data_IF_759218417958
#
_entry.id   IF_759218417958
#
_cell.length_a   1.000
_cell.length_b   1.000
_cell.length_c   1.000
_cell.angle_alpha   90.00
_cell.angle_beta   90.00
_cell.angle_gamma   90.00
#
_symmetry.space_group_name_H-M   'P 1'
#
loop_
_entity.id
_entity.type
_entity.pdbx_description
1 polymer ?
#
# COMPACT_ATOMS: atom_id res chain seq x y z
N UNK A 1 -16.87 19.30 -7.51
CA UNK A 1 -16.39 18.79 -6.45
C UNK A 1 -17.25 17.59 -6.04
N UNK A 2 -16.58 16.36 -6.93
CA UNK A 2 -16.91 14.69 -6.36
C UNK A 2 -16.79 14.12 -4.83
N UNK A 3 -17.61 13.72 -4.40
CA UNK A 3 -17.51 13.76 -3.18
C UNK A 3 -17.21 11.60 -4.11
N UNK A 4 -16.09 11.44 -4.00
CA UNK A 4 -16.31 10.06 -3.91
C UNK A 4 -15.90 9.80 -2.90
N UNK A 5 -16.99 8.15 -2.74
CA UNK A 5 -17.06 7.34 -1.57
C UNK A 5 -15.76 6.77 -1.44
N UNK A 6 -15.11 7.20 -0.73
CA UNK A 6 -13.55 6.22 -0.44
C UNK A 6 -14.10 4.95 0.40
N UNK A 7 -14.22 4.34 -0.10
CA UNK A 7 -14.29 3.31 0.56
C UNK A 7 -12.94 2.29 1.06
N UNK A 8 -12.55 3.01 2.42
CA UNK A 8 -11.51 2.32 2.98
C UNK A 8 -10.61 0.82 2.77
N UNK A 9 -11.46 -0.12 2.44
CA UNK A 9 -11.49 -1.54 2.63
C UNK A 9 -12.70 -2.09 1.71
N UNK A 10 -12.37 -1.65 0.29
CA UNK A 10 -13.34 -2.28 -0.44
C UNK A 10 -12.99 -3.67 -0.77
N UNK A 11 -11.63 -3.89 -1.34
CA UNK A 11 -11.26 -5.57 -1.85
C UNK A 11 -10.61 -5.75 -1.00
N UNK A 12 -10.38 -6.70 0.10
CA UNK A 12 -9.10 -7.84 0.50
C UNK A 12 -8.84 -8.81 -0.37
N UNK A 13 -9.51 -9.16 -1.83
CA UNK A 13 -9.35 -10.48 -2.66
C UNK A 13 -8.55 -10.23 -3.72
N UNK A 14 -7.82 -11.94 -3.28
CA UNK A 14 -6.57 -11.54 -4.25
C UNK A 14 -5.44 -10.63 -4.05
N UNK A 15 -3.92 -11.45 -4.76
CA UNK A 15 -2.60 -10.62 -4.80
C UNK A 15 -2.89 -9.52 -5.51
N UNK A 16 -3.53 -9.02 -6.51
CA UNK A 16 -3.54 -7.85 -7.00
C UNK A 16 -4.16 -6.70 -7.04
N UNK A 17 -5.54 -6.89 -5.79
CA UNK A 17 -7.20 -5.82 -5.38
C UNK A 17 -6.06 -4.45 -4.92
N UNK A 18 -4.99 -4.91 -3.73
CA UNK A 18 -4.32 -4.20 -2.64
C UNK A 18 -3.51 -3.16 -3.58
N UNK A 19 -3.02 -3.16 -4.75
CA UNK A 19 -2.78 -1.73 -5.59
C UNK A 19 -3.63 -1.10 -5.85
N UNK A 20 -4.25 -1.39 -6.14
CA UNK A 20 -5.73 -0.44 -6.89
C UNK A 20 -6.28 0.65 -5.40
N UNK A 21 -6.29 -0.18 -4.56
CA UNK A 21 -7.04 0.32 -2.86
C UNK A 21 -5.54 1.28 -2.37
N UNK A 22 -4.60 0.96 -2.50
CA UNK A 22 -3.39 1.91 -2.51
C UNK A 22 -3.25 2.95 -3.48
N UNK A 23 -3.72 2.94 -4.85
CA UNK A 23 -3.43 4.00 -5.54
C UNK A 23 -4.69 4.89 -5.02
N UNK A 24 -5.63 4.30 -5.10
CA UNK A 24 -7.29 5.41 -4.72
C UNK A 24 -6.60 6.10 -3.69
N UNK A 25 -5.87 5.61 -2.40
CA UNK A 25 -6.28 5.90 -1.03
C UNK A 25 -4.77 7.40 -1.79
N UNK A 26 -3.79 6.77 -2.40
CA UNK A 26 -3.05 8.28 -2.83
C UNK A 26 -3.39 9.55 -3.65
N UNK A 27 -4.67 9.05 -4.32
CA UNK A 27 -5.56 10.55 -4.91
C UNK A 27 -6.14 11.13 -4.29
N UNK A 28 -6.29 10.76 -2.90
CA UNK A 28 -7.47 10.76 -1.60
C UNK A 28 -7.02 11.52 -0.39
N UNK A 29 -7.41 12.72 -0.13
CA UNK A 29 -6.44 13.59 0.99
C UNK A 29 -7.86 14.49 1.85
N UNK A 30 -8.01 13.70 2.85
CA UNK A 30 -8.85 13.95 4.08
C UNK A 30 -8.05 15.14 4.48
N UNK A 31 -8.87 16.27 4.60
CA UNK A 31 -7.93 17.71 5.18
C UNK A 31 -9.33 17.81 5.82
N UNK A 32 -8.28 18.61 7.27
CA UNK A 32 -9.61 18.81 8.78
C UNK A 32 -9.56 20.29 8.79
N UNK A 33 -10.65 21.02 8.68
CA UNK A 33 -10.30 22.39 8.89
C UNK A 33 -10.51 22.87 10.00
N UNK A 34 -10.85 21.97 11.18
CA UNK A 34 -11.12 22.22 12.63
C UNK A 34 -12.28 21.57 12.62
N UNK A 35 -13.74 21.57 12.30
CA UNK A 35 -14.65 21.72 12.57
C UNK A 35 -15.38 20.43 11.68
N UNK A 36 -15.18 20.03 10.18
CA UNK A 36 -15.37 18.92 9.22
C UNK A 36 -13.77 18.23 8.81
N UNK A 37 -13.66 17.08 8.25
CA UNK A 37 -13.31 16.47 7.52
C UNK A 37 -13.36 16.37 6.28
N UNK A 38 -13.01 17.50 5.11
CA UNK A 38 -13.69 17.04 3.69
C UNK A 38 -12.52 16.15 2.97
N UNK A 39 -12.81 15.54 2.06
CA UNK A 39 -11.97 14.43 1.08
C UNK A 39 -12.16 15.07 -0.04
N UNK A 40 -10.42 15.54 -0.25
CA UNK A 40 -10.17 16.13 -1.94
C UNK A 40 -9.61 14.72 -2.67
N UNK A 41 -10.37 14.80 -3.77
CA UNK A 41 -10.05 14.00 -4.27
C UNK A 41 -8.74 14.44 -5.65
N UNK A 42 -7.89 13.85 -5.77
CA UNK A 42 -6.73 14.95 -6.81
C UNK A 42 -6.52 13.65 -7.76
N UNK A 43 -5.74 14.04 -8.86
CA UNK A 43 -5.00 13.61 -9.75
C UNK A 43 -3.72 12.66 -8.91
N UNK A 44 -3.26 11.27 -9.48
CA UNK A 44 -2.21 11.07 -9.01
C UNK A 44 -0.94 11.89 -9.61
N UNK A 45 0.13 11.74 -8.30
CA UNK A 45 1.31 12.89 -8.57
C UNK A 45 2.52 12.37 -9.34
N UNK A 46 3.21 13.10 -9.86
CA UNK A 46 4.01 12.95 -11.14
C UNK A 46 5.31 12.07 -10.67
N UNK A 47 5.25 12.04 -9.16
CA UNK A 47 6.83 11.36 -8.92
C UNK A 47 6.43 9.69 -8.18
N UNK A 48 4.96 9.55 -7.56
CA UNK A 48 4.51 8.15 -7.28
C UNK A 48 3.73 7.66 -8.27
N UNK A 49 2.87 8.21 -9.34
CA UNK A 49 1.88 7.90 -10.18
C UNK A 49 2.99 6.77 -11.42
N UNK A 50 4.09 7.00 -11.74
CA UNK A 50 4.86 6.54 -12.29
C UNK A 50 5.74 5.47 -11.95
N UNK A 51 6.09 5.58 -10.68
CA UNK A 51 6.91 4.40 -9.84
C UNK A 51 5.57 3.47 -9.09
N UNK A 52 3.93 3.52 -9.50
CA UNK A 52 3.30 2.68 -9.05
C UNK A 52 2.94 2.18 -10.38
N UNK A 53 2.96 3.03 -11.45
CA UNK A 53 2.30 2.44 -12.89
C UNK A 53 3.71 1.09 -13.02
N UNK A 54 4.87 1.30 -12.80
CA UNK A 54 5.81 0.55 -13.42
C UNK A 54 5.45 -0.50 -12.41
N UNK A 55 5.29 -0.46 -11.06
CA UNK A 55 4.87 -1.76 -10.30
C UNK A 55 4.24 -2.76 -10.96
N UNK A 56 2.59 -1.98 -11.44
CA UNK A 56 1.69 -2.96 -11.52
C UNK A 56 1.97 -3.69 -13.15
N UNK A 57 2.50 -2.97 -13.85
CA UNK A 57 2.83 -3.70 -15.21
C UNK A 57 3.77 -4.42 -14.80
N UNK A 58 4.67 -4.97 -14.37
CA UNK A 58 5.96 -5.73 -13.46
C UNK A 58 5.05 -6.99 -12.91
N UNK A 59 4.44 -6.73 -11.80
CA UNK A 59 3.18 -7.62 -11.63
C UNK A 59 2.15 -8.27 -12.18
N UNK A 60 2.33 -8.14 -13.65
CA UNK A 60 1.24 -8.55 -14.78
C UNK A 60 2.09 -9.10 -15.04
N UNK A 61 3.22 -8.43 -15.84
CA UNK A 61 4.27 -9.52 -16.56
C UNK A 61 5.09 -10.60 -15.97
N UNK A 62 5.03 -10.72 -14.92
CA UNK A 62 5.49 -12.34 -13.84
C UNK A 62 4.18 -13.48 -13.47
N UNK A 63 3.30 -12.90 -14.11
CA UNK A 63 1.78 -14.02 -13.78
C UNK A 63 1.92 -15.70 -14.67
N UNK A 64 2.55 -16.89 -14.39
CA UNK A 64 2.41 -17.78 -14.96
C UNK A 64 1.50 -17.70 -15.85
N UNK A 65 2.08 -17.93 -16.95
CA UNK A 65 1.52 -18.30 -18.63
C UNK A 65 0.98 -17.01 -19.02
N UNK A 66 1.57 -15.41 -18.86
CA UNK A 66 1.66 -14.54 -19.74
C UNK A 66 1.88 -14.57 -21.15
N UNK A 67 1.15 -14.34 -21.98
CA UNK A 67 1.56 -15.02 -23.67
C UNK A 67 2.24 -13.79 -24.13
N UNK A 68 2.98 -14.20 -25.30
CA UNK A 68 4.03 -13.46 -26.19
C UNK A 68 2.74 -12.37 -27.14
N UNK A 69 3.56 -11.25 -27.32
CA UNK A 69 2.52 -10.23 -28.36
C UNK A 69 2.88 -10.80 -29.50
N UNK A 70 2.14 -10.80 -30.59
CA UNK A 70 2.16 -11.72 -32.02
C UNK A 70 1.34 -10.91 -33.04
N UNK A 71 1.16 -11.63 -33.91
CA UNK A 71 0.55 -11.15 -35.28
C UNK A 71 -0.75 -11.74 -35.53
N UNK A 72 -2.00 -11.26 -36.10
CA UNK A 72 -3.22 -11.43 -36.50
C UNK A 72 -3.55 -11.13 -37.95
N UNK A 73 -4.42 -11.71 -38.68
CA UNK A 73 -4.80 -10.78 -39.48
C UNK A 73 -5.66 -10.56 -39.56
N UNK A 74 -5.60 -9.25 -40.22
CA UNK A 74 -7.09 -8.25 -40.27
C UNK A 74 -7.48 -7.25 -41.41
N UNK A 75 -8.56 -7.61 -41.90
CA UNK A 75 -9.04 -6.63 -42.68
C UNK A 75 -8.79 -5.17 -42.52
N UNK A 76 -7.80 -4.43 -43.59
CA UNK A 76 -7.24 -3.40 -43.42
C UNK A 76 -8.12 -2.59 -44.33
N UNK A 77 -8.74 -1.01 -44.39
CA UNK A 77 -9.60 0.19 -44.42
C UNK A 77 -9.58 0.21 -45.97
N UNK A 78 -8.56 -0.71 -46.98
CA UNK A 78 -8.14 -0.35 -48.29
C UNK A 78 -9.28 -2.10 -48.40
N UNK A 79 -9.97 -2.95 -47.74
CA UNK A 79 -10.67 -3.68 -48.24
C UNK A 79 -9.93 -5.18 -48.34
N UNK A 80 -8.57 -5.32 -48.52
CA UNK A 80 -7.64 -6.16 -48.21
C UNK A 80 -7.11 -6.63 -47.16
N UNK A 81 -6.14 -7.75 -47.34
CA UNK A 81 -6.06 -8.32 -45.71
C UNK A 81 -4.76 -7.97 -45.44
N UNK A 82 -4.42 -7.48 -44.18
CA UNK A 82 -3.13 -7.46 -43.86
C UNK A 82 -2.98 -7.96 -41.91
N UNK A 83 -2.02 -7.68 -41.70
CA UNK A 83 -1.08 -8.09 -40.00
C UNK A 83 -1.54 -6.49 -39.18
N UNK A 84 -1.94 -7.09 -38.01
CA UNK A 84 -2.11 -6.15 -36.58
C UNK A 84 -1.48 -6.77 -35.82
N UNK A 85 -0.64 -5.72 -34.97
CA UNK A 85 -0.38 -6.57 -33.50
C UNK A 85 -1.32 -7.19 -32.95
N UNK A 86 -1.36 -8.30 -32.18
CA UNK A 86 -2.10 -8.97 -31.74
C UNK A 86 -1.51 -9.06 -30.10
N UNK A 87 -2.18 -8.34 -29.62
CA UNK A 87 -1.70 -8.43 -27.69
C UNK A 87 -2.40 -9.29 -27.29
N UNK A 88 -2.33 -10.08 -26.11
CA UNK A 88 -2.77 -11.05 -25.00
C UNK A 88 -3.90 -10.37 -24.52
N UNK A 89 -5.27 -10.78 -24.41
CA UNK A 89 -6.27 -9.86 -23.85
C UNK A 89 -6.02 -9.18 -22.70
N UNK A 90 -5.38 -9.68 -21.46
CA UNK A 90 -4.55 -9.24 -20.89
C UNK A 90 -3.81 -8.16 -20.37
N UNK A 91 -3.39 -7.79 -21.68
CA UNK A 91 -3.12 -6.32 -22.08
C UNK A 91 -3.43 -5.45 -22.80
N UNK A 92 -4.70 -5.22 -22.78
CA UNK A 92 -5.44 -4.01 -23.48
C UNK A 92 -4.89 -2.67 -23.22
N UNK A 93 -4.15 -2.22 -21.66
CA UNK A 93 -3.85 -1.06 -21.79
C UNK A 93 -2.61 -1.21 -22.22
N UNK A 94 -1.67 -2.27 -21.15
CA UNK A 94 -0.42 -2.08 -21.46
C UNK A 94 0.86 -1.52 -22.22
N UNK A 95 0.23 -1.36 -23.89
CA UNK A 95 1.10 -1.13 -24.74
C UNK A 95 1.37 0.67 -24.27
N UNK A 96 0.13 1.19 -24.08
CA UNK A 96 -0.09 2.25 -23.73
C UNK A 96 0.62 3.34 -22.25
N UNK A 97 0.34 2.29 -21.37
CA UNK A 97 1.45 2.49 -19.77
C UNK A 97 2.02 1.99 -20.32
N UNK A 98 2.66 1.53 -20.77
CA UNK A 98 4.39 1.09 -21.62
C UNK A 98 5.32 2.12 -22.36
N UNK A 99 4.29 3.09 -23.21
CA UNK A 99 4.65 4.22 -24.10
C UNK A 99 4.89 4.99 -23.21
N UNK A 100 3.76 5.70 -22.18
CA UNK A 100 3.76 6.84 -21.38
C UNK A 100 5.71 6.18 -20.25
N UNK A 101 5.51 5.33 -19.26
CA UNK A 101 6.02 4.65 -18.85
C UNK A 101 7.56 4.84 -18.89
N UNK A 102 8.15 4.99 -20.10
CA UNK A 102 9.54 4.77 -20.41
C UNK A 102 10.42 6.49 -20.48
N UNK A 103 9.39 6.95 -20.54
CA UNK A 103 10.01 8.89 -20.19
C UNK A 103 9.63 9.47 -18.90
N UNK A 104 9.58 8.47 -17.60
CA UNK A 104 9.99 8.86 -16.21
C UNK A 104 10.68 7.83 -15.81
N UNK A 105 11.90 8.79 -15.14
CA UNK A 105 12.85 7.84 -14.29
C UNK A 105 12.30 8.05 -12.85
N UNK A 106 12.36 7.20 -11.80
CA UNK A 106 11.83 7.06 -10.72
C UNK A 106 13.02 7.82 -9.72
N UNK A 107 12.75 8.83 -9.03
CA UNK A 107 13.43 9.71 -8.28
C UNK A 107 14.88 9.06 -7.51
N UNK A 108 15.68 9.70 -7.18
CA UNK A 108 16.77 9.09 -6.61
C UNK A 108 16.39 9.11 -4.97
N UNK A 109 15.89 9.78 -4.63
CA UNK A 109 15.90 9.53 -3.39
C UNK A 109 14.45 8.67 -3.14
N UNK A 110 13.68 7.45 -4.05
CA UNK A 110 12.78 6.95 -3.73
C UNK A 110 14.06 5.48 -4.16
N UNK A 111 13.79 4.69 -2.41
CA UNK A 111 14.44 3.28 -2.30
C UNK A 111 13.49 3.10 -3.30
N UNK A 112 13.51 2.32 -4.71
CA UNK A 112 13.06 1.43 -5.44
C UNK A 112 12.39 0.21 -4.89
N UNK A 113 11.42 -0.37 -4.85
CA UNK A 113 10.68 -2.09 -4.89
C UNK A 113 11.43 -2.83 -5.89
N UNK A 114 11.08 -4.01 -5.67
CA UNK A 114 11.94 -5.20 -6.33
C UNK A 114 11.56 -4.29 -7.89
N UNK A 115 10.42 -4.77 -7.60
CA UNK A 115 9.27 -4.52 -8.96
C UNK A 115 9.75 -3.38 -10.29
N UNK A 116 9.90 -2.13 -9.61
CA UNK A 116 10.38 -0.76 -9.75
C UNK A 116 11.40 -0.88 -10.42
N UNK A 117 12.31 -1.94 -9.53
CA UNK A 117 14.15 -1.73 -10.04
C UNK A 117 14.58 -3.38 -11.52
N UNK A 118 12.50 -4.24 -11.82
CA UNK A 118 13.08 -4.71 -12.94
C UNK A 118 12.80 -4.13 -13.98
N UNK A 119 11.42 -2.68 -14.08
CA UNK A 119 11.25 -2.64 -14.92
C UNK A 119 12.33 -1.03 -15.26
N UNK A 120 13.19 -0.93 -14.34
CA UNK A 120 14.19 -0.14 -14.51
C UNK A 120 15.42 -0.43 -15.50
N UNK A 121 15.54 -1.56 -14.93
CA UNK A 121 16.71 -2.96 -15.80
C UNK A 121 16.13 -3.48 -16.94
N UNK A 122 15.16 -3.61 -17.33
CA UNK A 122 14.59 -4.36 -18.37
C UNK A 122 15.06 -2.58 -19.51
N UNK A 123 14.72 -1.44 -19.05
CA UNK A 123 15.04 -0.27 -19.73
C UNK A 123 16.40 -0.18 -20.12
N UNK A 124 17.52 -0.26 -19.26
CA UNK A 124 18.62 -0.26 -19.45
C UNK A 124 19.54 -1.41 -20.00
N UNK A 125 18.53 -2.01 -20.75
CA UNK A 125 19.60 -3.58 -21.83
C UNK A 125 18.46 -3.32 -22.61
N UNK A 126 17.68 -1.85 -23.29
CA UNK A 126 17.21 -2.16 -24.45
C UNK A 126 17.95 -1.10 -25.44
N UNK A 127 18.05 -1.11 -26.50
CA UNK A 127 18.99 -0.28 -27.77
C UNK A 127 18.12 1.57 -27.60
N UNK A 128 18.58 2.54 -27.96
CA UNK A 128 17.50 3.33 -28.20
C UNK A 128 16.35 3.32 -29.28
N UNK A 129 16.61 2.37 -30.34
CA UNK A 129 15.93 2.09 -31.21
C UNK A 129 14.65 1.28 -30.98
N UNK A 130 14.64 0.62 -30.31
CA UNK A 130 14.24 -0.31 -29.42
C UNK A 130 12.85 0.57 -28.68
N UNK A 131 13.60 1.33 -27.93
CA UNK A 131 13.29 1.76 -26.45
C UNK A 131 12.11 3.21 -27.56
N UNK A 132 12.32 3.48 -28.78
CA UNK A 132 11.64 4.42 -29.88
C UNK A 132 10.38 4.06 -30.24
N UNK A 133 10.44 2.37 -30.22
CA UNK A 133 9.45 1.56 -30.79
C UNK A 133 8.31 1.65 -29.60
N UNK A 134 9.16 1.26 -28.50
CA UNK A 134 7.76 1.24 -27.73
C UNK A 134 7.31 2.21 -27.18
N UNK A 135 8.40 3.35 -27.20
CA UNK A 135 7.51 5.19 -26.90
C UNK A 135 6.55 5.53 -27.73
N UNK A 136 6.38 5.04 -29.43
CA UNK A 136 5.61 5.24 -30.37
C UNK A 136 4.53 4.80 -29.93
N UNK A 137 4.28 3.56 -29.22
CA UNK A 137 3.13 2.59 -28.83
C UNK A 137 2.82 1.61 -30.08
N UNK A 138 1.67 1.51 -29.97
CA UNK A 138 1.60 -0.31 -31.22
C UNK A 138 0.80 0.38 -32.73
N UNK A 139 2.04 0.17 -33.05
CA UNK A 139 2.22 0.52 -34.97
C UNK A 139 0.46 -0.16 -35.51
N UNK A 140 0.56 0.79 -36.49
CA UNK A 140 -1.13 0.92 -37.36
C UNK A 140 -0.72 -0.63 -38.35
N UNK A 141 -1.81 -1.18 -38.31
CA UNK A 141 -1.93 -2.40 -39.03
C UNK A 141 -1.11 -2.58 -40.66
N UNK A 142 -0.63 -3.14 -40.98
CA UNK A 142 0.57 -3.11 -42.26
C UNK A 142 0.07 -4.32 -43.39
N UNK A 143 0.75 -4.03 -44.23
CA UNK A 143 0.29 -5.02 -45.61
C UNK A 143 1.49 -6.12 -45.30
N UNK A 144 2.58 -5.95 -44.95
CA UNK A 144 4.13 -6.99 -44.79
C UNK A 144 4.05 -7.05 -43.41
N UNK A 145 3.95 -8.44 -42.51
CA UNK A 145 4.75 -8.39 -41.62
C UNK A 145 5.74 -8.32 -40.71
N UNK A 146 6.43 -8.52 -41.97
CA UNK A 146 7.60 -7.33 -41.56
C UNK A 146 7.94 -6.13 -40.60
N UNK A 147 7.07 -5.24 -41.13
CA UNK A 147 7.14 -4.10 -40.67
C UNK A 147 6.90 -4.08 -39.23
N UNK A 148 5.83 -4.99 -38.75
CA UNK A 148 5.50 -5.10 -37.19
C UNK A 148 6.43 -5.91 -36.32
N UNK A 149 7.05 -6.39 -36.75
CA UNK A 149 8.06 -7.29 -36.52
C UNK A 149 9.08 -6.86 -35.39
N UNK A 150 10.05 -5.56 -35.85
CA UNK A 150 10.78 -4.87 -34.68
C UNK A 150 9.88 -4.36 -33.50
N UNK A 151 8.78 -3.87 -33.45
CA UNK A 151 7.92 -3.71 -32.26
C UNK A 151 8.01 -5.37 -31.19
N UNK A 152 7.55 -5.51 -32.25
CA UNK A 152 6.97 -7.23 -31.72
C UNK A 152 8.05 -7.78 -31.16
N UNK A 153 9.07 -7.71 -31.38
CA UNK A 153 10.57 -8.20 -30.39
C UNK A 153 11.10 -7.14 -29.32
N UNK A 154 10.94 -5.91 -29.72
CA UNK A 154 10.67 -4.87 -28.81
C UNK A 154 10.02 -4.89 -27.33
N UNK A 155 9.00 -5.43 -27.71
CA UNK A 155 7.60 -5.65 -26.51
C UNK A 155 8.07 -6.98 -26.16
N UNK A 156 8.02 -8.06 -26.84
CA UNK A 156 8.53 -9.15 -26.21
C UNK A 156 9.91 -9.21 -25.59
N UNK A 157 10.89 -8.99 -25.97
CA UNK A 157 12.23 -8.76 -25.04
C UNK A 157 12.41 -7.88 -23.55
N UNK A 158 11.40 -6.78 -23.85
CA UNK A 158 11.12 -6.38 -22.20
C UNK A 158 10.73 -7.10 -21.46
N UNK A 159 9.47 -7.65 -21.98
CA UNK A 159 9.00 -8.67 -21.01
C UNK A 159 9.88 -10.47 -20.63
N UNK A 160 10.42 -10.43 -21.40
CA UNK A 160 11.99 -11.37 -21.01
C UNK A 160 13.13 -11.02 -19.92
N UNK A 161 13.24 -9.89 -20.22
CA UNK A 161 13.94 -9.05 -19.61
C UNK A 161 14.00 -8.68 -17.93
N UNK A 162 12.80 -8.64 -18.16
CA UNK A 162 11.66 -8.21 -16.94
C UNK A 162 11.43 -9.83 -15.95
N UNK A 163 11.31 -10.87 -16.42
CA UNK A 163 11.21 -12.30 -16.14
C UNK A 163 12.92 -12.94 -16.00
N UNK A 164 13.50 -12.27 -16.76
CA UNK A 164 15.08 -12.48 -16.58
C UNK A 164 15.65 -11.82 -15.02
N UNK A 165 15.08 -10.65 -14.44
CA UNK A 165 15.62 -10.28 -13.12
C UNK A 165 15.55 -10.77 -12.48
N UNK A 166 13.85 -11.44 -12.36
CA UNK A 166 13.26 -12.03 -11.10
C UNK A 166 14.07 -13.52 -11.01
N UNK A 167 14.76 -14.10 -12.12
CA UNK A 167 15.59 -15.50 -12.26
C UNK A 167 16.94 -15.42 -11.42
N UNK A 168 17.32 -14.33 -11.16
CA UNK A 168 19.04 -14.11 -10.82
C UNK A 168 18.66 -14.42 -9.49
N UNK A 169 19.83 -15.23 -9.06
CA UNK A 169 19.81 -15.72 -7.77
C UNK A 169 19.57 -14.57 -6.33
N UNK A 170 20.13 -13.50 -6.61
CA UNK A 170 20.17 -12.32 -5.76
C UNK A 170 19.03 -11.45 -5.63
N UNK A 171 18.34 -11.67 -6.76
CA UNK A 171 16.99 -10.49 -7.00
C UNK A 171 16.00 -11.94 -6.00
N UNK A 172 16.26 -13.22 -6.72
CA UNK A 172 15.19 -14.40 -5.80
C UNK A 172 15.26 -13.79 -4.20
N UNK A 173 16.61 -14.46 -3.78
CA UNK A 173 17.39 -13.80 -2.24
C UNK A 173 16.16 -12.71 -1.59
N UNK A 174 16.42 -11.74 -2.48
CA UNK A 174 15.47 -10.24 -2.01
C UNK A 174 14.05 -10.78 -1.81
N UNK A 175 13.44 -11.31 -3.22
CA UNK A 175 12.30 -11.35 -3.39
C UNK A 175 11.81 -12.43 -1.79
N UNK A 176 12.27 -12.95 -1.19
CA UNK A 176 12.63 -14.13 -0.45
C UNK A 176 12.40 -13.76 0.88
N UNK A 177 13.17 -12.77 1.30
CA UNK A 177 13.47 -11.82 2.72
C UNK A 177 12.58 -10.35 2.64
N UNK A 178 11.74 -10.61 1.38
CA UNK A 178 10.93 -9.49 1.73
C UNK A 178 9.68 -10.18 1.70
N UNK A 179 9.21 -11.30 1.63
CA UNK A 179 8.09 -12.42 1.82
C UNK A 179 8.11 -12.63 3.11
N UNK A 180 9.30 -12.72 3.93
CA UNK A 180 9.95 -13.69 5.00
C UNK A 180 9.67 -12.29 6.39
N UNK A 181 9.97 -10.96 5.98
CA UNK A 181 9.22 -9.62 6.65
C UNK A 181 8.43 -9.73 6.15
N UNK A 182 7.29 -9.62 5.27
CA UNK A 182 6.22 -9.08 5.63
C UNK A 182 5.30 -10.44 6.42
N UNK A 183 5.97 -11.71 6.09
CA UNK A 183 5.03 -12.58 6.87
C UNK A 183 5.99 -13.03 8.19
N UNK A 184 6.80 -11.85 8.89
CA UNK A 184 7.14 -11.32 10.33
C UNK A 184 6.45 -10.12 11.26
N UNK A 185 6.26 -9.46 10.27
CA UNK A 185 5.82 -8.37 10.89
C UNK A 185 4.13 -8.38 10.71
N UNK A 186 3.15 -9.34 9.92
CA UNK A 186 1.62 -9.79 9.99
C UNK A 186 2.09 -10.66 11.29
N UNK A 187 2.47 -11.89 11.38
CA UNK A 187 2.66 -12.48 12.60
C UNK A 187 2.55 -11.79 13.53
N UNK A 188 3.59 -10.83 14.08
CA UNK A 188 3.61 -10.41 15.35
C UNK A 188 2.43 -9.30 15.63
N UNK A 189 1.86 -8.64 14.55
CA UNK A 189 0.18 -7.61 14.39
C UNK A 189 -0.34 -8.72 14.92
N UNK A 190 -0.67 -10.08 14.35
CA UNK A 190 -1.54 -11.21 14.70
C UNK A 190 -1.24 -11.84 16.18
N UNK A 191 0.08 -12.31 16.67
CA UNK A 191 -0.22 -12.37 18.12
C UNK A 191 0.24 -11.67 18.93
N UNK A 192 0.23 -10.43 18.93
CA UNK A 192 -0.21 -8.64 19.33
C UNK A 192 -1.61 -8.68 19.87
N UNK A 193 -2.17 -8.73 18.90
CA UNK A 193 -3.90 -8.72 18.98
C UNK A 193 -4.35 -10.35 19.70
N UNK A 194 -3.89 -11.41 19.13
CA UNK A 194 -4.42 -12.61 19.90
C UNK A 194 -4.20 -12.53 21.05
N UNK A 195 -3.15 -12.16 21.97
CA UNK A 195 -3.37 -11.57 23.29
C UNK A 195 -4.23 -10.92 23.83
N UNK A 196 -4.54 -10.13 23.55
CA UNK A 196 -5.71 -9.00 24.10
C UNK A 196 -7.00 -9.81 23.53
N UNK A 197 -7.45 -10.60 22.73
CA UNK A 197 -8.94 -10.95 22.41
C UNK A 197 -8.55 -12.66 23.74
N UNK A 198 -7.45 -13.28 23.80
CA UNK A 198 -7.34 -14.70 24.54
C UNK A 198 -7.66 -14.18 26.12
N UNK A 199 -7.54 -12.71 26.64
CA UNK A 199 -7.28 -12.03 27.35
C UNK A 199 -8.91 -11.29 27.46
N UNK A 200 -9.29 -10.49 27.08
CA UNK A 200 -10.49 -9.91 27.09
C UNK A 200 -11.52 -10.62 26.08
N UNK A 201 -12.43 -10.45 26.67
CA UNK A 201 -13.91 -11.17 25.90
C UNK A 201 -14.56 -10.15 24.57
N UNK A 202 -14.35 -9.20 24.51
CA UNK A 202 -14.31 -7.88 23.62
C UNK A 202 -13.16 -7.04 23.45
N UNK A 203 -12.63 -6.83 22.56
CA UNK A 203 -11.55 -5.60 22.03
C UNK A 203 -12.17 -4.80 20.96
N UNK A 204 -11.95 -3.62 21.56
CA UNK A 204 -12.28 -2.64 20.34
C UNK A 204 -11.19 -2.08 19.97
N UNK A 205 -11.05 -2.22 18.53
CA UNK A 205 -10.44 -1.74 17.64
C UNK A 205 -11.02 -0.36 17.04
N UNK A 206 -9.78 0.44 17.05
CA UNK A 206 -9.64 1.94 16.84
C UNK A 206 -8.87 2.20 16.12
N UNK A 207 -8.89 2.91 14.64
CA UNK A 207 -8.43 2.94 13.88
C UNK A 207 -8.27 4.39 13.41
N UNK A 208 -7.46 5.84 13.13
CA UNK A 208 -6.95 6.44 12.93
C UNK A 208 -5.62 6.88 12.54
N UNK A 209 -6.00 7.64 11.38
CA UNK A 209 -4.71 8.04 10.66
C UNK A 209 -4.47 9.42 11.30
N UNK A 210 -2.81 9.97 11.80
CA UNK A 210 -2.73 10.98 12.06
C UNK A 210 -1.48 11.61 11.22
N UNK A 211 -1.75 12.95 11.14
CA UNK A 211 -1.11 13.97 9.86
C UNK A 211 -0.58 15.25 10.75
N UNK A 212 0.68 15.60 10.13
CA UNK A 212 0.93 16.90 10.13
C UNK A 212 0.05 18.04 9.38
N UNK A 213 0.08 19.41 9.61
CA UNK A 213 -1.15 20.25 8.52
C UNK A 213 -0.01 20.61 7.44
N UNK A 214 -0.55 21.47 6.31
CA UNK A 214 0.14 21.12 5.53
C UNK A 214 -0.50 22.57 4.67
N UNK A 215 0.28 23.40 4.35
CA UNK A 215 -0.12 24.13 2.87
C UNK A 215 -1.64 23.56 2.30
N UNK A 216 -2.57 24.49 2.21
CA UNK A 216 -3.17 24.15 0.83
C UNK A 216 -2.70 23.83 -0.15
N UNK A 217 -2.16 24.29 -1.23
CA UNK A 217 -1.28 24.40 -2.08
C UNK A 217 -0.33 23.57 -2.15
N UNK A 218 0.14 22.78 -1.06
CA UNK A 218 1.12 21.26 -1.54
C UNK A 218 0.03 20.40 -1.40
N UNK A 219 -1.25 20.10 -0.81
CA UNK A 219 -2.22 19.60 -0.62
C UNK A 219 -3.28 19.51 -2.18
N UNK A 220 -2.93 20.56 -3.08
CA UNK A 220 -3.55 20.63 -4.27
C UNK A 220 -2.80 20.32 -5.30
N UNK A 221 -1.43 20.41 -4.72
CA UNK A 221 0.08 19.97 -6.06
C UNK A 221 0.14 18.74 -6.70
N UNK A 222 0.38 18.52 -7.99
CA UNK A 222 0.06 17.47 -8.53
C UNK A 222 1.67 17.18 -8.77
N UNK A 223 2.22 18.16 -9.67
CA UNK A 223 3.84 18.33 -9.84
C UNK A 223 4.61 18.72 -8.67
N UNK A 224 5.32 17.74 -8.27
CA UNK A 224 6.27 18.08 -7.33
C UNK A 224 7.63 18.12 -8.00
N UNK A 225 8.64 18.63 -7.53
CA UNK A 225 10.09 18.56 -7.66
C UNK A 225 10.34 17.77 -6.38
N UNK A 226 12.00 17.44 -6.98
CA UNK A 226 12.77 16.36 -6.22
C UNK A 226 12.97 17.16 -4.69
N UNK A 227 12.91 18.51 -4.84
CA UNK A 227 13.54 19.23 -3.65
C UNK A 227 12.32 19.36 -2.68
N UNK A 228 11.49 19.38 -3.06
CA UNK A 228 9.70 19.16 -2.28
C UNK A 228 9.78 17.95 -1.43
N UNK A 229 10.63 17.14 -1.70
CA UNK A 229 9.99 15.61 -1.18
C UNK A 229 10.63 15.05 0.15
N UNK A 230 11.65 16.05 0.98
CA UNK A 230 12.44 16.06 1.67
C UNK A 230 13.00 16.98 2.68
N UNK A 231 12.68 16.55 3.74
CA UNK A 231 14.00 17.19 5.14
C UNK A 231 14.28 16.02 5.17
N UNK A 232 15.11 15.65 6.43
CA UNK A 232 16.22 14.53 6.98
C UNK A 232 15.50 14.18 8.42
N UNK A 233 15.35 15.65 8.95
CA UNK A 233 14.98 16.49 10.08
C UNK A 233 14.00 16.08 10.30
N UNK A 234 12.80 15.91 9.42
CA UNK A 234 11.32 16.24 9.88
C UNK A 234 10.95 14.64 9.92
N UNK A 235 11.13 13.58 9.81
CA UNK A 235 11.13 12.18 10.41
C UNK A 235 11.65 11.96 12.02
N UNK A 236 12.59 12.40 12.35
CA UNK A 236 13.13 12.27 13.57
C UNK A 236 11.99 13.20 14.62
N UNK A 237 12.02 14.51 13.99
CA UNK A 237 10.95 15.43 14.91
C UNK A 237 9.28 14.95 14.42
N UNK A 238 8.97 14.22 13.60
CA UNK A 238 7.58 13.33 13.66
C UNK A 238 7.75 12.03 14.79
N UNK A 239 8.56 11.48 14.44
CA UNK A 239 8.80 10.80 15.84
C UNK A 239 8.60 10.70 17.18
N UNK A 240 9.41 12.10 17.04
CA UNK A 240 9.06 12.55 18.52
C UNK A 240 8.08 12.98 19.13
N UNK A 241 7.25 13.56 18.22
CA UNK A 241 6.09 13.72 18.31
C UNK A 241 5.00 12.61 18.57
N UNK A 242 5.25 11.63 18.24
CA UNK A 242 4.85 10.23 18.32
C UNK A 242 5.41 10.12 19.86
N UNK A 243 6.37 9.53 20.43
CA UNK A 243 7.04 9.49 21.32
C UNK A 243 6.19 10.26 22.53
N UNK A 244 6.44 11.80 22.03
CA UNK A 244 6.00 12.30 23.35
C UNK A 244 3.68 12.07 23.85
N UNK A 245 3.50 11.56 22.44
CA UNK A 245 2.26 11.27 22.30
C UNK A 245 2.10 9.65 23.26
N UNK A 246 3.01 8.86 23.11
CA UNK A 246 3.09 7.55 24.20
C UNK A 246 3.17 7.88 25.47
N UNK A 247 4.53 8.60 25.44
CA UNK A 247 4.84 9.42 26.98
C UNK A 247 3.70 9.76 28.10
N UNK A 248 2.58 10.22 27.31
CA UNK A 248 1.53 10.83 28.03
C UNK A 248 -0.14 9.45 28.46
N UNK A 249 0.95 8.24 27.81
CA UNK A 249 -0.13 7.14 28.34
C UNK A 249 -0.43 7.08 29.84
N UNK A 250 0.49 7.31 30.63
CA UNK A 250 0.16 6.83 32.34
C UNK A 250 -1.02 8.19 32.70
N UNK A 251 -1.14 9.41 32.02
CA UNK A 251 -1.51 10.29 32.59
C UNK A 251 -2.62 10.95 31.73
N UNK A 252 -2.94 10.45 30.22
CA UNK A 252 -4.07 10.75 29.82
C UNK A 252 -4.96 9.96 29.86
N UNK A 253 -6.29 10.42 30.26
CA UNK A 253 -7.64 9.69 30.77
C UNK A 253 -7.95 8.37 29.62
N UNK A 254 -7.70 8.88 28.06
CA UNK A 254 -7.96 8.19 27.00
C UNK A 254 -6.94 6.97 26.75
N UNK A 255 -5.72 7.33 26.98
CA UNK A 255 -4.75 6.30 26.66
C UNK A 255 -3.92 5.46 27.75
N UNK A 256 -4.20 5.77 28.68
CA UNK A 256 -4.13 5.24 29.79
C UNK A 256 -5.46 3.25 29.77
N UNK A 257 -6.22 3.92 29.20
CA UNK A 257 -7.30 2.69 29.00
C UNK A 257 -6.50 1.18 27.38
N UNK A 258 -5.94 1.95 27.31
CA UNK A 258 -5.53 1.48 25.63
C UNK A 258 -4.40 0.46 26.19
N UNK A 259 -5.20 -1.12 25.71
CA UNK A 259 -4.29 -2.05 26.24
C UNK A 259 -3.10 -3.01 24.86
N UNK A 260 -3.54 -2.19 23.82
CA UNK A 260 -2.65 -2.21 22.59
C UNK A 260 -2.61 -1.41 21.74
N UNK A 261 -1.36 -1.80 21.07
CA UNK A 261 -1.09 -0.51 19.73
C UNK A 261 -0.34 -0.83 18.51
N UNK A 262 -0.73 -0.44 17.27
CA UNK A 262 0.16 -0.76 16.28
C UNK A 262 0.48 0.37 15.46
N UNK A 263 1.28 1.08 15.54
CA UNK A 263 1.89 1.98 13.87
C UNK A 263 2.56 1.58 12.68
N UNK A 264 2.29 2.33 12.12
CA UNK A 264 3.17 2.46 11.07
C UNK A 264 3.44 3.87 10.20
N UNK A 265 4.47 4.12 10.49
CA UNK A 265 4.87 6.00 9.02
C UNK A 265 5.16 5.39 8.09
N UNK A 266 4.65 6.03 7.66
CA UNK A 266 4.86 6.54 6.08
C UNK A 266 4.88 8.06 5.52
N UNK A 267 5.15 8.18 4.81
CA UNK A 267 5.80 9.47 4.07
C UNK A 267 5.47 9.72 2.14
N UNK A 268 4.39 10.74 1.70
CA UNK A 268 4.07 10.66 0.13
C UNK A 268 4.48 12.52 0.25
N UNK A 269 4.73 13.03 -0.83
CA UNK A 269 5.18 13.77 -1.11
C UNK A 269 4.37 15.42 -0.48
N UNK A 270 2.36 14.89 -1.33
CA UNK A 270 1.80 15.31 -1.05
C UNK A 270 1.16 15.81 0.64
N UNK A 271 1.60 14.42 1.40
CA UNK A 271 0.73 14.68 2.58
C UNK A 271 1.85 14.69 4.04
N UNK A 272 3.39 14.67 3.45
CA UNK A 272 4.33 14.45 4.47
C UNK A 272 4.46 13.12 4.81
N UNK A 273 5.06 13.24 6.33
CA UNK A 273 4.93 12.53 7.11
C UNK A 273 3.29 12.06 7.75
N UNK A 274 2.56 10.83 7.92
CA UNK A 274 1.80 10.40 8.44
C UNK A 274 2.16 9.46 9.31
N UNK A 275 1.16 8.87 10.28
CA UNK A 275 1.12 7.51 11.06
C UNK A 275 -0.26 7.08 10.68
N UNK A 276 -0.59 5.64 9.85
CA UNK A 276 -1.68 5.03 10.31
C UNK A 276 -1.37 4.32 11.93
N UNK A 277 -2.16 4.22 12.39
CA UNK A 277 -2.75 4.00 14.11
C UNK A 277 -3.52 2.73 14.28
N UNK A 278 -3.31 1.45 14.60
CA UNK A 278 -4.34 1.08 15.55
C UNK A 278 -4.09 1.00 16.86
N UNK A 279 -5.12 1.47 17.69
CA UNK A 279 -5.54 1.48 18.88
C UNK A 279 -6.45 0.28 19.66
N UNK A 280 -5.94 -0.44 20.50
CA UNK A 280 -6.74 -1.29 21.29
C UNK A 280 -7.51 -0.95 22.80
N UNK A 281 -8.74 -1.00 22.83
CA UNK A 281 -9.10 -0.73 24.28
C UNK A 281 -10.23 -2.19 24.61
N UNK A 282 -10.04 -2.72 26.10
CA UNK A 282 -11.29 -3.44 27.03
C UNK A 282 -12.55 -3.18 26.07
N UNK A 283 -12.92 -3.70 25.78
CA UNK A 283 -14.17 -3.72 25.06
C UNK A 283 -15.63 -3.78 26.23
N UNK A 284 -15.66 -4.23 27.79
CA UNK A 284 -15.83 -4.43 28.27
C UNK A 284 -16.14 -3.01 29.51
N UNK A 285 -15.40 -2.34 29.09
CA UNK A 285 -14.99 -1.03 29.97
C UNK A 285 -15.16 0.36 28.88
N UNK A 286 -14.98 0.16 27.50
CA UNK A 286 -14.91 1.35 26.88
C UNK A 286 -16.11 0.50 25.26
N UNK A 287 -17.17 1.18 25.02
CA UNK A 287 -17.60 0.92 23.65
C UNK A 287 -18.03 1.91 22.61
N UNK A 288 -17.83 3.52 23.01
CA UNK A 288 -17.54 4.22 22.52
C UNK A 288 -16.40 4.49 21.32
N UNK A 289 -15.93 3.40 20.17
CA UNK A 289 -14.97 3.28 19.45
C UNK A 289 -14.65 5.00 18.53
N UNK A 290 -15.41 5.85 18.58
CA UNK A 290 -15.05 7.51 18.36
C UNK A 290 -14.84 8.27 18.78
N UNK A 291 -15.71 8.26 20.41
CA UNK A 291 -15.35 9.35 21.53
C UNK A 291 -13.84 8.85 21.71
N UNK A 292 -13.22 7.82 21.76
CA UNK A 292 -11.90 7.14 22.11
C UNK A 292 -11.26 7.71 20.79
N UNK A 293 -11.70 7.77 19.52
CA UNK A 293 -10.58 8.10 18.94
C UNK A 293 -10.46 9.79 18.66
N UNK A 294 -11.37 10.15 19.10
CA UNK A 294 -11.91 11.96 18.83
C UNK A 294 -10.81 12.42 20.60
N UNK A 295 -10.39 11.28 21.14
CA UNK A 295 -9.97 12.02 22.45
C UNK A 295 -8.21 11.40 22.58
N UNK A 296 -7.90 10.47 20.94
CA UNK A 296 -6.35 10.65 21.07
C UNK A 296 -6.17 11.27 19.74
N UNK A 297 -7.22 12.24 19.14
CA UNK A 297 -6.64 13.28 17.92
C UNK A 297 -6.55 14.37 18.46
N UNK A 298 -7.48 14.68 20.36
CA UNK A 298 -7.06 15.94 20.81
C UNK A 298 -5.58 16.01 21.56
N UNK A 299 -5.21 14.85 22.08
CA UNK A 299 -4.10 14.71 22.50
C UNK A 299 -3.03 14.72 21.67
N UNK A 300 -3.23 14.37 20.09
CA UNK A 300 -2.20 14.49 19.02
C UNK A 300 -2.03 15.78 18.75
N UNK A 301 -2.50 16.85 17.86
CA UNK A 301 -3.14 18.46 18.79
C UNK A 301 -2.43 18.85 19.49
N UNK A 302 -2.95 18.36 20.51
CA UNK A 302 -1.78 18.56 21.50
C UNK A 302 0.03 18.85 21.59
N UNK A 303 0.31 17.45 21.58
CA UNK A 303 1.78 17.10 21.22
C UNK A 303 2.26 17.65 20.08
N UNK A 304 1.90 18.07 19.28
CA UNK A 304 1.90 19.08 17.57
C UNK A 304 1.76 20.39 17.44
N UNK A 305 1.30 20.81 19.15
CA UNK A 305 1.13 22.17 19.20
C UNK A 305 0.38 23.04 18.41
N UNK A 306 -0.71 22.03 18.08
CA UNK A 306 -2.12 22.59 16.87
C UNK A 306 -1.26 22.22 15.55
N UNK A 307 -0.28 22.15 15.43
CA UNK A 307 -0.05 21.39 13.84
C UNK A 307 -0.12 20.16 13.28
N UNK A 308 -1.24 19.02 14.22
CA UNK A 308 -1.56 17.72 13.61
C UNK A 308 -3.12 18.01 13.77
N UNK A 309 -3.37 16.90 12.68
CA UNK A 309 -5.03 16.10 12.88
C UNK A 309 -4.74 14.93 12.79
N UNK A 310 -6.11 14.44 13.03
CA UNK A 310 -6.50 12.57 12.47
C UNK A 310 -7.55 12.29 10.98
N UNK A 311 -7.71 11.87 10.75
CA UNK A 311 -8.30 11.33 10.12
C UNK A 311 -8.83 9.62 11.03
N UNK A 312 -9.99 9.90 11.89
CA UNK A 312 -11.15 9.15 12.21
C UNK A 312 -11.45 7.72 11.63
N UNK A 313 -11.04 6.69 10.87
CA UNK A 313 -11.20 5.81 10.33
C UNK A 313 -12.81 5.08 10.61
N UNK A 314 -13.05 4.78 12.25
CA UNK A 314 -13.98 4.93 12.85
C UNK A 314 -15.54 5.73 12.41
N UNK A 315 -15.64 6.79 12.22
CA UNK A 315 -16.69 7.40 11.77
C UNK A 315 -17.45 7.46 10.30
N UNK A 316 -15.85 6.00 9.50
CA UNK A 316 -16.52 6.13 8.64
C UNK A 316 -16.18 3.96 8.25
N UNK A 317 -16.60 3.47 9.29
CA UNK A 317 -16.96 2.17 9.39
C UNK A 317 -17.58 1.07 8.39
N UNK A 318 -19.01 2.10 8.23
CA UNK A 318 -19.59 1.75 7.12
C UNK A 318 -19.73 1.94 5.80
N UNK A 319 -18.00 2.21 5.38
CA UNK A 319 -17.66 2.21 4.07
C UNK A 319 -16.83 1.02 3.94
N UNK A 320 -16.69 -0.04 4.66
CA UNK A 320 -15.61 -1.03 4.99
C UNK A 320 -16.35 -2.24 4.49
N UNK A 321 -16.21 -2.59 3.31
CA UNK A 321 -17.07 -4.03 3.04
C UNK A 321 -16.53 -5.23 4.19
N UNK A 322 -15.43 -5.45 4.39
CA UNK A 322 -15.22 -6.30 4.93
C UNK A 322 -14.26 -5.31 6.64
N UNK A 323 -15.29 -4.71 7.24
CA UNK A 323 -15.12 -4.25 8.60
C UNK A 323 -14.83 -4.49 9.38
N UNK A 324 -13.61 -4.37 10.00
CA UNK A 324 -12.53 -5.07 11.31
C UNK A 324 -12.92 -4.07 12.57
N UNK A 325 -13.18 -2.51 12.28
CA UNK A 325 -13.71 -1.35 13.28
C UNK A 325 -14.40 -1.59 14.68
N UNK A 326 -14.28 -1.30 15.48
CA UNK A 326 -15.18 -1.16 16.48
C UNK A 326 -15.39 -2.38 17.58
N UNK A 327 -16.01 -2.56 18.37
CA UNK A 327 -15.65 -3.87 19.17
C UNK A 327 -15.62 -5.20 18.35
N UNK A 328 -15.10 -6.19 18.74
CA UNK A 328 -14.81 -7.20 17.93
C UNK A 328 -14.83 -8.17 19.38
N UNK A 329 -15.59 -9.27 19.15
CA UNK A 329 -16.00 -10.72 20.04
C UNK A 329 -14.95 -11.46 19.91
N UNK A 330 -14.62 -12.31 21.27
CA UNK A 330 -13.77 -13.29 20.99
C UNK A 330 -13.90 -14.59 19.96
N UNK A 331 -15.63 -14.67 19.83
CA UNK A 331 -15.88 -16.05 19.13
C UNK A 331 -16.48 -14.85 17.65
N UNK A 332 -15.99 -13.81 17.29
CA UNK A 332 -16.06 -13.52 15.90
C UNK A 332 -15.45 -13.75 15.14
N UNK A 333 -14.80 -14.84 14.84
CA UNK A 333 -13.80 -15.66 13.97
C UNK A 333 -13.27 -14.59 12.78
N UNK A 334 -14.68 -14.63 11.98
CA UNK A 334 -14.77 -13.86 10.87
C UNK A 334 -14.50 -12.12 10.52
N UNK A 335 -14.83 -11.57 12.12
CA UNK A 335 -13.89 -10.50 11.91
C UNK A 335 -12.74 -10.29 12.36
N UNK A 336 -12.45 -10.84 12.96
CA UNK A 336 -11.02 -11.35 12.90
C UNK A 336 -10.13 -11.38 11.96
N UNK A 337 -10.63 -12.21 11.34
CA UNK A 337 -10.30 -12.37 9.84
C UNK A 337 -9.94 -11.39 8.88
N UNK A 338 -10.96 -10.50 8.87
CA UNK A 338 -10.97 -9.24 8.42
C UNK A 338 -9.89 -8.33 8.96
N UNK A 339 -9.89 -8.09 10.09
CA UNK A 339 -8.81 -7.51 11.01
C UNK A 339 -7.05 -7.99 10.64
N UNK A 340 -6.84 -9.07 10.66
CA UNK A 340 -5.79 -10.10 9.82
C UNK A 340 -5.26 -9.58 8.52
N UNK A 341 -6.23 -9.62 7.65
CA UNK A 341 -6.38 -9.11 5.89
C UNK A 341 -6.46 -7.59 6.08
N UNK A 342 -6.43 -6.66 7.50
CA UNK A 342 -6.26 -5.27 7.30
C UNK A 342 -4.89 -4.85 7.68
N UNK A 343 -3.87 -5.69 8.87
CA UNK A 343 -2.83 -6.14 8.94
C UNK A 343 -2.16 -6.35 7.69
N UNK A 344 -2.17 -7.05 6.65
CA UNK A 344 -1.45 -7.58 5.90
C UNK A 344 -1.67 -6.36 4.57
N UNK A 345 -2.36 -5.80 4.54
CA UNK A 345 -2.59 -4.35 3.34
C UNK A 345 -1.55 -3.48 3.98
N UNK A 346 -1.33 -2.97 5.17
CA UNK A 346 -0.58 -1.94 5.49
C UNK A 346 1.25 -3.10 5.89
N UNK A 347 1.36 -4.08 5.60
CA UNK A 347 2.57 -4.55 5.41
C UNK A 347 2.97 -4.80 3.87
N UNK A 348 1.88 -4.97 2.86
CA UNK A 348 2.19 -5.36 1.75
C UNK A 348 2.52 -3.53 1.05
N UNK A 349 2.17 -2.75 1.19
CA UNK A 349 2.19 -1.47 0.71
C UNK A 349 3.85 -1.22 1.17
N UNK A 350 4.34 -1.45 1.80
CA UNK A 350 5.40 -1.24 2.18
C UNK A 350 6.61 -2.05 1.45
N UNK A 351 6.17 -2.79 0.62
CA UNK A 351 7.09 -3.52 -0.82
C UNK A 351 7.56 -2.39 -2.17
N UNK A 352 6.44 -1.33 -2.05
CA UNK A 352 6.50 -0.63 -3.43
C UNK A 352 7.47 0.47 -3.81
N UNK A 353 7.74 0.83 -2.20
CA UNK A 353 8.71 2.04 -2.60
C UNK A 353 8.98 2.56 -1.04
N UNK A 354 10.05 2.99 -1.06
CA UNK A 354 10.94 3.79 0.70
C UNK A 354 11.13 4.73 0.16
N UNK A 355 10.51 6.30 0.67
CA UNK A 355 11.60 7.43 0.54
C UNK A 355 13.27 7.04 1.31
N UNK A 356 14.33 7.53 1.12
CA UNK A 356 15.38 7.86 1.33
C UNK A 356 15.56 8.43 2.83
N UNK A 357 14.96 9.16 3.47
CA UNK A 357 14.56 10.02 4.56
C UNK A 357 13.98 8.98 5.95
N UNK A 358 13.18 7.61 5.27
CA UNK A 358 12.87 6.92 6.07
C UNK A 358 13.36 5.46 6.33
N UNK A 359 14.94 5.24 5.28
CA UNK A 359 16.06 4.51 5.32
C UNK A 359 16.12 3.36 6.60
N UNK A 360 16.34 4.55 7.32
CA UNK A 360 17.14 4.17 8.88
C UNK A 360 16.36 3.87 10.18
N UNK A 361 15.00 4.19 9.99
CA UNK A 361 14.12 3.88 10.98
C UNK A 361 12.61 3.08 10.95
N UNK A 362 12.51 2.56 11.52
CA UNK A 362 11.56 1.63 12.35
C UNK A 362 10.20 2.20 11.62
N UNK A 363 9.94 1.26 10.79
CA UNK A 363 8.57 1.65 10.64
C UNK A 363 7.59 1.49 11.01
N UNK A 364 7.56 0.17 11.84
CA UNK A 364 6.75 -0.58 12.47
C UNK A 364 6.78 -0.50 13.90
N UNK A 365 5.84 0.09 14.65
CA UNK A 365 6.08 0.38 15.72
C UNK A 365 4.47 -0.52 16.91
N UNK A 366 4.99 -1.83 17.23
CA UNK A 366 3.56 -2.59 17.93
C UNK A 366 4.13 -2.67 19.24
N UNK A 367 2.82 -2.70 20.66
CA UNK A 367 3.11 -2.57 21.38
C UNK A 367 3.78 -4.33 22.03
N UNK A 368 4.05 -4.47 22.94
CA UNK A 368 4.25 -6.29 23.66
C UNK A 368 2.91 -6.87 23.49
N UNK A 369 3.17 -8.29 23.44
CA UNK A 369 1.78 -8.84 23.84
C UNK A 369 1.53 -9.43 24.76
N UNK A 370 0.48 -9.25 25.48
CA UNK A 370 0.38 -9.82 26.89
C UNK A 370 0.53 -11.38 27.05
N UNK A 371 1.12 -11.08 27.91
CA UNK A 371 2.02 -12.68 29.03
C UNK A 371 0.94 -13.28 29.04
N UNK A 372 1.06 -14.85 28.79
CA UNK A 372 -0.44 -15.82 28.97
C UNK A 372 -0.80 -15.56 30.93
N UNK A 373 -1.81 -15.97 31.09
CA UNK A 373 -2.15 -15.85 32.45
C UNK A 373 -2.61 -17.19 32.86
N UNK A 374 -2.88 -18.05 33.58
CA UNK A 374 -3.05 -19.31 34.52
C UNK A 374 -4.44 -19.40 35.22
N UNK A 375 -5.10 -18.11 34.99
CA UNK A 375 -6.19 -18.08 35.80
C UNK A 375 -7.67 -17.68 35.03
N UNK A 376 -8.36 -18.58 35.31
CA UNK A 376 -9.61 -18.66 34.94
C UNK A 376 -10.21 -19.85 34.10
N UNK A 377 -11.41 -19.60 33.93
CA UNK A 377 -11.66 -21.14 33.05
C UNK A 377 -11.27 -21.23 31.74
N UNK A 378 -10.51 -22.60 31.83
CA UNK A 378 -9.89 -22.43 29.83
C UNK A 378 -10.92 -22.36 29.13
N UNK A 379 -10.77 -21.59 28.27
CA UNK A 379 -11.67 -21.36 26.70
C UNK A 379 -11.52 -21.95 26.06
N UNK A 380 -12.23 -22.72 25.62
CA UNK A 380 -12.34 -24.00 24.60
C UNK A 380 -11.93 -23.42 23.15
N UNK A 381 -10.26 -23.91 23.18
CA UNK A 381 -9.98 -23.10 21.68
C UNK A 381 -9.94 -23.53 20.48
N UNK A 382 -10.74 -22.83 19.68
CA UNK A 382 -11.09 -23.12 18.27
C UNK A 382 -10.01 -22.45 17.33
N UNK A 383 -8.58 -22.47 17.62
CA UNK A 383 -7.69 -22.27 17.65
C UNK A 383 -7.35 -22.88 16.55
N UNK A 384 -7.77 -23.70 15.25
CA UNK A 384 -7.16 -24.06 14.55
C UNK A 384 -5.84 -23.13 13.99
N UNK A 385 -4.63 -23.64 14.98
CA UNK A 385 -3.40 -23.32 14.09
C UNK A 385 -2.91 -24.20 13.14
N UNK A 386 -3.34 -24.17 11.90
CA UNK A 386 -2.79 -24.33 10.74
C UNK A 386 -1.29 -24.66 10.52
N UNK A 387 -1.01 -25.51 11.12
CA UNK A 387 0.29 -26.56 11.09
C UNK A 387 0.22 -26.53 9.85
N UNK A 388 0.91 -25.52 8.47
CA UNK A 388 1.86 -25.77 7.59
C UNK A 388 2.62 -26.79 7.82
N UNK A 389 1.99 -28.38 7.87
CA UNK A 389 2.67 -29.11 7.85
C UNK A 389 3.43 -29.15 5.91
N UNK A 390 4.41 -29.34 5.40
CA UNK A 390 5.22 -29.78 4.29
C UNK A 390 4.09 -30.29 3.68
N UNK A 391 3.82 -30.05 2.53
CA UNK A 391 3.78 -31.28 1.22
C UNK A 391 4.57 -30.91 0.16
N UNK A 392 5.72 -32.06 0.28
CA UNK A 392 6.86 -32.44 -0.97
C UNK A 392 5.55 -32.34 -2.37
N UNK A 393 5.72 -31.26 -3.46
CA UNK A 393 6.00 -31.65 -4.70
C UNK A 393 5.92 -30.28 -5.80
#
# INVERSE_FOLDING_TARGET
MRIINVNAGRHMGTHDQWLQQFETELQITPVNDGYKTTFLVNSQDNILAPAIGKAKLVKQFKKRNFPEVTTETKRLSNGRYGFAVKHPAQMSNLPSDIAELINYSTLSDIIKGLDIQAFDYALSQMSEDELDLLRNGTPLPSSLKENLLPYINAINKFIRLIRAFFRRPNIRRKVYDERKNLKKNKSRMIEMFNSLIERYSRVVVVRLDLYLKHKPETLLQTCFKAEDCLSKNDFDAFKKCVEQLLENKRHNPVLKQAIGYIFRFEYTPRRGFHLHTFWFFNGNKNQEDISLAQGIEKLWKKVTNDQGYAYICNMRKHTYENCFLGTIEYNQTQKRKWLEEGFEYHCKTSQLFIFSNMKKGRRFQISQPLKSQTRGRPRKNHLDVNTFTGDEV
#
